data_IF_944248500731
#
_entry.id   IF_944248500731
#
_cell.length_a   1.000
_cell.length_b   1.000
_cell.length_c   1.000
_cell.angle_alpha   90.00
_cell.angle_beta   90.00
_cell.angle_gamma   90.00
#
_symmetry.space_group_name_H-M   'P 1'
#
loop_
_entity.id
_entity.type
_entity.pdbx_description
1 polymer ?
#
# COMPACT_ATOMS: atom_id res chain seq x y z
N UNK A 1 -25.44 -22.27 -19.52
CA UNK A 1 -25.21 -23.06 -20.74
C UNK A 1 -25.34 -23.70 -21.86
N UNK A 2 -26.10 -25.19 -21.66
CA UNK A 2 -27.36 -25.39 -22.67
C UNK A 2 -28.60 -24.63 -23.40
N UNK A 3 -28.82 -23.13 -22.91
CA UNK A 3 -29.64 -22.63 -23.50
C UNK A 3 -29.00 -21.68 -24.17
N UNK A 4 -27.58 -21.65 -24.31
CA UNK A 4 -26.86 -20.28 -24.90
C UNK A 4 -26.35 -21.09 -25.66
N UNK A 5 -25.90 -22.48 -26.17
CA UNK A 5 -25.24 -23.33 -26.99
C UNK A 5 -26.91 -23.57 -28.67
N UNK A 6 -28.10 -23.84 -27.58
CA UNK A 6 -29.45 -23.71 -28.47
C UNK A 6 -29.68 -22.85 -29.31
N UNK A 7 -29.03 -21.04 -28.47
CA UNK A 7 -29.38 -20.19 -29.21
C UNK A 7 -28.43 -19.14 -29.92
N UNK A 8 -27.38 -20.41 -30.12
CA UNK A 8 -26.16 -20.02 -31.02
C UNK A 8 -25.07 -19.05 -30.44
N UNK A 9 -25.07 -18.78 -28.78
CA UNK A 9 -24.65 -17.56 -28.13
C UNK A 9 -23.02 -18.57 -28.34
N UNK A 10 -23.26 -20.04 -27.73
CA UNK A 10 -22.03 -20.52 -27.31
C UNK A 10 -21.81 -21.61 -28.86
N UNK A 11 -20.81 -21.34 -29.25
CA UNK A 11 -20.70 -21.94 -30.78
C UNK A 11 -19.94 -23.32 -30.04
N UNK A 12 -19.96 -24.65 -31.07
CA UNK A 12 -19.24 -25.83 -30.49
C UNK A 12 -17.83 -25.67 -30.50
N UNK A 13 -17.69 -24.94 -31.56
CA UNK A 13 -15.77 -24.44 -31.35
C UNK A 13 -15.46 -23.87 -30.49
N UNK A 14 -16.18 -22.57 -29.97
CA UNK A 14 -15.80 -22.50 -28.66
C UNK A 14 -15.69 -22.59 -27.78
N UNK A 15 -16.91 -23.98 -27.41
CA UNK A 15 -17.32 -25.24 -26.24
C UNK A 15 -15.81 -26.20 -26.40
N UNK A 16 -15.35 -26.69 -27.96
CA UNK A 16 -13.90 -27.30 -27.87
C UNK A 16 -13.04 -26.87 -27.51
N UNK A 17 -12.65 -25.58 -27.82
CA UNK A 17 -11.22 -24.49 -27.36
C UNK A 17 -11.20 -24.37 -26.28
N UNK A 18 -12.47 -24.50 -25.32
CA UNK A 18 -12.62 -24.17 -23.45
C UNK A 18 -12.25 -25.32 -23.02
N UNK A 19 -12.76 -26.87 -23.33
CA UNK A 19 -12.96 -27.68 -22.92
C UNK A 19 -11.51 -27.90 -22.58
N UNK A 20 -10.49 -27.85 -24.52
CA UNK A 20 -9.59 -28.35 -24.70
C UNK A 20 -8.37 -27.61 -23.96
N UNK A 21 -8.37 -26.03 -23.54
CA UNK A 21 -7.66 -25.78 -22.44
C UNK A 21 -7.73 -26.38 -21.19
N UNK A 22 -8.97 -26.70 -20.53
CA UNK A 22 -8.94 -27.29 -19.28
C UNK A 22 -8.16 -28.20 -19.30
N UNK A 23 -8.62 -29.44 -20.19
CA UNK A 23 -8.18 -30.16 -20.01
C UNK A 23 -6.40 -30.78 -20.59
N UNK A 24 -5.98 -29.73 -21.44
CA UNK A 24 -4.46 -29.83 -21.31
C UNK A 24 -3.66 -29.21 -19.86
N UNK A 25 -4.31 -28.37 -20.08
CA UNK A 25 -3.85 -28.07 -18.19
C UNK A 25 -3.98 -28.95 -17.43
N UNK A 26 -4.93 -29.83 -17.16
CA UNK A 26 -4.88 -30.85 -16.32
C UNK A 26 -4.42 -31.84 -16.32
N UNK A 27 -4.17 -32.44 -17.63
CA UNK A 27 -2.99 -32.91 -18.47
C UNK A 27 -1.56 -33.01 -18.16
N UNK A 28 -1.18 -31.58 -17.69
CA UNK A 28 -0.01 -30.58 -17.69
C UNK A 28 0.73 -31.35 -16.36
N UNK A 29 -0.40 -30.84 -15.16
CA UNK A 29 -0.46 -31.01 -14.09
C UNK A 29 -0.62 -32.66 -13.31
N UNK A 30 -0.74 -33.75 -14.23
CA UNK A 30 -0.68 -35.14 -14.51
C UNK A 30 -1.74 -35.32 -13.54
N UNK A 31 -2.94 -34.45 -13.77
CA UNK A 31 -4.27 -35.29 -12.97
C UNK A 31 -4.85 -36.37 -13.72
N UNK A 32 -4.52 -36.72 -14.78
CA UNK A 32 -5.02 -37.33 -15.91
C UNK A 32 -4.66 -38.80 -15.62
N UNK A 33 -3.34 -39.05 -14.91
CA UNK A 33 -2.76 -40.44 -13.96
C UNK A 33 -2.60 -40.52 -12.85
N UNK A 34 -4.04 -40.00 -12.13
CA UNK A 34 -3.91 -40.10 -10.43
C UNK A 34 -3.72 -39.15 -10.01
N UNK A 35 -4.07 -38.72 -9.06
CA UNK A 35 -3.77 -37.59 -7.90
C UNK A 35 -2.12 -38.12 -7.49
N UNK A 36 -0.94 -37.40 -7.50
CA UNK A 36 0.45 -37.14 -6.97
C UNK A 36 -0.15 -37.24 -5.30
N UNK A 37 0.51 -38.01 -5.05
CA UNK A 37 1.08 -38.21 -3.30
C UNK A 37 1.89 -36.83 -2.91
N UNK A 38 1.73 -36.24 -2.56
CA UNK A 38 1.91 -35.17 -1.72
C UNK A 38 2.65 -35.31 -0.87
N UNK A 39 4.61 -34.75 -1.42
CA UNK A 39 5.46 -35.14 -0.48
C UNK A 39 5.40 -33.53 0.40
N UNK A 40 5.00 -33.48 1.60
CA UNK A 40 4.73 -32.34 2.21
C UNK A 40 6.35 -32.00 2.14
N UNK A 41 7.31 -32.63 2.61
CA UNK A 41 8.65 -32.07 3.56
C UNK A 41 8.96 -31.74 1.75
N UNK A 42 9.37 -32.21 0.40
CA UNK A 42 9.27 -31.53 -0.31
C UNK A 42 8.98 -30.10 -1.17
N UNK A 43 7.64 -30.05 -0.37
CA UNK A 43 6.97 -29.07 -0.93
C UNK A 43 7.52 -27.92 0.19
N UNK A 44 8.22 -28.07 1.54
CA UNK A 44 8.76 -27.05 2.36
C UNK A 44 9.33 -26.58 1.52
N UNK A 45 10.47 -27.67 0.57
CA UNK A 45 11.86 -27.24 0.25
C UNK A 45 11.63 -26.13 -0.58
N UNK A 46 10.86 -26.13 -1.47
CA UNK A 46 10.06 -25.92 -2.49
C UNK A 46 9.36 -24.19 -2.45
N UNK A 47 8.22 -23.97 -1.32
CA UNK A 47 7.68 -22.97 -1.03
C UNK A 47 8.81 -21.81 -0.37
N UNK A 48 8.35 -20.88 -1.06
CA UNK A 48 9.06 -19.61 -0.11
C UNK A 48 10.50 -20.18 -0.14
N UNK A 49 11.30 -20.70 -0.71
CA UNK A 49 12.75 -21.04 -1.33
C UNK A 49 13.33 -19.92 -1.55
N UNK A 50 15.16 -19.48 -1.48
CA UNK A 50 15.66 -18.17 -1.81
C UNK A 50 15.12 -18.04 -2.90
N UNK A 51 15.00 -18.44 -3.76
CA UNK A 51 14.38 -18.07 -5.35
C UNK A 51 13.16 -17.40 -5.56
N UNK A 52 12.00 -18.08 -4.75
CA UNK A 52 10.72 -17.29 -4.63
C UNK A 52 10.86 -16.03 -3.61
N UNK A 53 11.75 -15.95 -2.46
CA UNK A 53 12.04 -14.84 -1.80
C UNK A 53 13.11 -13.44 -2.79
N UNK A 54 13.86 -14.25 -3.73
CA UNK A 54 14.60 -13.07 -4.44
C UNK A 54 13.47 -12.69 -5.26
N UNK A 55 12.45 -13.25 -6.06
CA UNK A 55 11.21 -12.77 -7.00
C UNK A 55 10.15 -11.92 -5.81
N UNK A 56 10.11 -12.23 -5.06
CA UNK A 56 9.00 -11.53 -4.49
C UNK A 56 10.00 -10.18 -3.88
N UNK A 57 10.85 -10.06 -4.00
CA UNK A 57 11.81 -8.57 -3.76
C UNK A 57 12.17 -8.00 -4.96
N UNK A 58 12.37 -8.13 -6.15
CA UNK A 58 12.57 -7.87 -7.25
C UNK A 58 11.31 -7.49 -7.97
N UNK A 59 10.17 -8.02 -7.53
CA UNK A 59 8.31 -7.34 -7.67
C UNK A 59 8.49 -6.39 -6.71
N UNK A 60 8.45 -6.43 -5.48
CA UNK A 60 8.36 -5.10 -4.72
C UNK A 60 9.18 -3.87 -5.36
N UNK A 61 10.71 -4.41 -5.70
CA UNK A 61 11.67 -3.25 -6.06
C UNK A 61 10.92 -2.65 -7.61
N UNK A 62 10.46 -3.35 -8.33
CA UNK A 62 9.75 -3.17 -9.73
C UNK A 62 8.36 -2.31 -9.44
N UNK A 63 7.73 -2.87 -8.54
CA UNK A 63 6.16 -2.40 -8.22
C UNK A 63 6.03 -0.83 -8.02
N UNK A 64 6.89 -0.88 -7.07
CA UNK A 64 6.50 0.57 -5.93
C UNK A 64 6.71 1.95 -6.69
N UNK A 65 5.82 2.43 -6.79
CA UNK A 65 5.13 3.70 -8.08
C UNK A 65 5.22 4.84 -7.03
N UNK A 66 5.94 5.81 -7.54
CA UNK A 66 5.92 7.21 -7.53
C UNK A 66 4.68 7.92 -8.24
N UNK A 67 3.72 8.18 -7.73
CA UNK A 67 2.64 8.78 -8.40
C UNK A 67 2.48 10.79 -9.04
N UNK A 68 3.19 10.72 -7.30
CA UNK A 68 3.59 12.02 -7.33
C UNK A 68 4.93 12.51 -6.98
N UNK A 69 5.43 13.71 -6.94
CA UNK A 69 6.59 14.00 -6.69
C UNK A 69 6.91 15.82 -6.15
N UNK A 70 6.77 16.41 -5.54
CA UNK A 70 7.53 17.53 -5.30
C UNK A 70 8.82 17.52 -5.65
N UNK A 71 9.36 18.51 -5.85
CA UNK A 71 10.68 18.07 -6.31
C UNK A 71 11.47 19.08 -5.42
N UNK A 72 12.60 18.04 -4.58
CA UNK A 72 13.47 18.03 -3.88
C UNK A 72 12.84 17.39 -2.74
N UNK A 73 12.08 16.88 -2.13
CA UNK A 73 11.48 16.28 -1.29
C UNK A 73 12.31 14.57 -0.99
N UNK A 74 12.06 14.06 -2.05
CA UNK A 74 12.54 12.49 -1.72
C UNK A 74 14.69 12.77 -2.69
N UNK A 75 14.89 12.08 -1.76
CA UNK A 75 15.45 11.40 -0.94
C UNK A 75 15.11 11.45 0.16
N UNK A 76 14.87 11.28 0.94
CA UNK A 76 14.68 11.47 2.62
C UNK A 76 15.99 11.02 3.25
N UNK A 77 16.48 11.79 3.86
CA UNK A 77 17.74 11.51 5.06
C UNK A 77 17.75 11.99 6.18
N UNK A 78 18.36 11.53 7.36
CA UNK A 78 18.46 11.87 8.98
C UNK A 78 18.99 13.15 8.79
N UNK A 79 20.23 13.18 7.88
CA UNK A 79 21.05 14.70 7.85
C UNK A 79 19.84 15.94 7.38
N UNK A 80 19.02 15.59 6.62
CA UNK A 80 17.43 16.59 6.25
C UNK A 80 16.52 16.38 6.82
N UNK A 81 16.09 15.45 7.29
CA UNK A 81 14.52 15.13 7.98
C UNK A 81 14.88 14.30 9.14
N UNK A 82 15.56 15.24 10.57
CA UNK A 82 16.07 14.34 11.22
C UNK A 82 14.54 14.29 12.42
N UNK A 83 13.29 14.68 12.20
CA UNK A 83 12.27 14.47 13.22
C UNK A 83 11.31 14.45 12.37
N UNK A 84 10.44 13.28 12.37
CA UNK A 84 9.36 12.72 11.32
C UNK A 84 8.14 12.78 12.26
N UNK A 85 6.84 13.09 11.74
CA UNK A 85 5.51 13.08 12.24
C UNK A 85 4.98 12.43 11.25
N UNK A 86 4.57 10.78 12.17
CA UNK A 86 4.40 9.69 11.64
C UNK A 86 2.85 9.29 11.87
N UNK A 87 1.89 9.61 10.38
CA UNK A 87 0.25 9.44 10.46
C UNK A 87 0.27 8.08 9.93
N UNK A 88 -0.41 7.15 11.00
CA UNK A 88 -1.10 6.03 10.37
C UNK A 88 -2.20 5.85 10.36
N UNK A 89 -2.81 5.77 9.17
CA UNK A 89 -4.48 5.59 8.52
C UNK A 89 -4.73 3.99 8.36
N UNK A 90 -5.21 3.36 9.38
CA UNK A 90 -5.78 2.28 9.69
C UNK A 90 -7.47 2.07 9.27
N UNK A 91 -7.82 1.01 9.12
CA UNK A 91 -9.28 1.05 8.91
C UNK A 91 -9.98 1.17 10.99
N UNK A 92 -10.87 2.06 11.09
CA UNK A 92 -11.38 2.42 12.43
C UNK A 92 -11.65 0.62 13.26
N UNK A 93 -10.85 0.29 13.90
CA UNK A 93 -11.46 -0.55 14.84
C UNK A 93 -12.77 -0.92 15.40
N UNK A 94 -13.42 -1.60 15.25
CA UNK A 94 -14.84 -1.08 15.53
C UNK A 94 -15.03 -1.44 16.93
N UNK A 95 -14.77 -0.24 17.16
CA UNK A 95 -16.12 -0.08 18.58
C UNK A 95 -14.47 -0.12 19.82
N UNK A 96 -14.18 1.07 20.69
CA UNK A 96 -13.53 1.59 21.53
C UNK A 96 -12.63 1.20 21.84
N UNK A 97 -11.32 1.90 21.91
CA UNK A 97 -10.29 2.23 22.51
C UNK A 97 -8.61 1.69 22.63
N UNK A 98 -8.80 0.37 21.53
CA UNK A 98 -7.50 -0.16 21.70
C UNK A 98 -7.09 -0.02 20.03
N UNK A 99 -6.28 0.98 19.65
CA UNK A 99 -5.31 1.14 18.64
C UNK A 99 -4.33 -0.02 18.62
N UNK A 100 -4.55 -1.00 18.04
CA UNK A 100 -3.85 -1.77 18.02
C UNK A 100 -3.20 -1.70 16.47
N UNK A 101 -2.04 -0.76 16.59
CA UNK A 101 -0.78 -0.20 15.05
C UNK A 101 -0.50 -1.47 14.30
N UNK A 102 -0.96 -1.77 13.34
CA UNK A 102 -1.04 -2.57 12.04
C UNK A 102 0.26 -2.95 12.27
N UNK A 103 0.64 -4.36 12.02
CA UNK A 103 1.96 -5.13 12.37
C UNK A 103 3.25 -4.65 11.18
N UNK A 104 2.46 -4.19 9.72
CA UNK A 104 3.28 -3.56 8.93
C UNK A 104 3.88 -1.97 8.97
N UNK A 105 2.95 -1.26 9.64
CA UNK A 105 2.74 0.03 10.04
C UNK A 105 4.13 0.42 11.31
N UNK A 106 4.18 -0.87 12.22
CA UNK A 106 5.02 -0.98 13.15
C UNK A 106 6.54 -1.32 12.94
N UNK A 107 6.75 -2.06 11.80
CA UNK A 107 7.47 -2.79 10.95
C UNK A 107 8.40 -1.45 10.32
N UNK A 108 7.65 -0.80 9.54
CA UNK A 108 8.07 0.33 9.12
C UNK A 108 8.55 1.42 9.74
N UNK A 109 8.06 1.98 10.39
CA UNK A 109 7.95 2.77 11.69
C UNK A 109 9.56 2.41 12.17
N UNK A 110 9.65 0.98 12.70
CA UNK A 110 11.12 0.54 13.16
C UNK A 110 12.31 0.15 11.93
N UNK A 111 12.01 0.56 11.24
CA UNK A 111 12.82 0.41 9.78
C UNK A 111 13.57 1.64 9.40
N UNK A 112 12.61 3.01 10.12
CA UNK A 112 13.05 4.32 9.67
C UNK A 112 13.99 4.63 10.85
N UNK A 113 13.44 4.19 12.05
CA UNK A 113 14.70 4.17 13.28
C UNK A 113 15.53 4.22 13.23
N UNK A 114 15.76 2.77 12.58
CA UNK A 114 16.79 2.31 12.15
C UNK A 114 17.91 3.05 10.93
N UNK A 115 17.28 3.58 10.37
CA UNK A 115 17.89 4.48 9.46
C UNK A 115 17.99 5.86 10.25
N UNK A 116 18.15 5.72 11.32
CA UNK A 116 18.50 7.41 12.11
C UNK A 116 17.55 8.47 12.14
N UNK A 117 16.44 8.08 11.69
CA UNK A 117 15.37 9.12 12.02
C UNK A 117 14.68 8.84 13.30
N UNK A 118 14.42 10.09 13.99
CA UNK A 118 13.49 10.25 15.01
C UNK A 118 12.02 10.62 15.03
N UNK A 119 11.25 9.75 15.37
CA UNK A 119 9.53 8.92 14.93
C UNK A 119 8.62 9.44 15.92
N UNK A 120 8.10 10.68 15.99
CA UNK A 120 7.09 10.77 16.78
C UNK A 120 5.63 10.04 15.81
N UNK A 121 4.86 9.67 16.52
CA UNK A 121 3.36 8.72 16.38
C UNK A 121 2.69 9.93 16.44
N UNK A 122 1.27 10.20 15.21
CA UNK A 122 0.67 11.47 15.61
C UNK A 122 -0.64 10.57 16.31
N UNK A 123 -1.05 10.93 17.65
CA UNK A 123 -1.80 10.57 18.54
C UNK A 123 -2.88 11.82 18.52
N UNK A 124 -4.09 11.36 17.84
CA UNK A 124 -5.16 12.23 18.27
C UNK A 124 -5.62 13.01 19.61
N UNK A 125 -5.87 14.34 19.66
CA UNK A 125 -5.74 14.63 20.73
C UNK A 125 -7.20 14.50 21.22
N UNK A 126 -7.44 14.38 22.97
CA UNK A 126 -8.55 14.06 23.26
C UNK A 126 -10.01 14.92 23.24
N UNK A 127 -10.72 14.48 23.19
CA UNK A 127 -12.45 15.69 23.12
C UNK A 127 -12.24 16.66 24.47
N UNK A 128 -12.40 18.28 23.69
CA UNK A 128 -12.33 18.40 24.87
C UNK A 128 -11.01 19.68 25.16
N UNK A 129 -9.85 19.02 24.79
CA UNK A 129 -8.52 19.87 25.07
C UNK A 129 -7.95 20.54 23.92
N UNK A 130 -9.01 20.90 23.17
CA UNK A 130 -8.30 21.61 21.94
C UNK A 130 -8.62 20.75 20.64
N UNK A 131 -9.59 21.38 19.89
CA UNK A 131 -9.86 20.16 18.44
C UNK A 131 -8.19 20.02 17.65
N UNK A 132 -7.46 20.57 17.62
CA UNK A 132 -6.03 20.73 16.93
C UNK A 132 -4.98 20.55 17.60
N UNK A 133 -3.99 20.01 17.12
CA UNK A 133 -2.47 20.56 17.20
C UNK A 133 -2.19 21.65 17.17
N UNK A 134 -1.82 22.64 18.33
CA UNK A 134 -1.46 23.85 17.18
C UNK A 134 -0.86 23.93 16.11
N UNK A 135 -0.69 24.61 15.12
CA UNK A 135 0.04 24.99 13.88
C UNK A 135 1.48 24.88 14.33
N UNK A 136 1.74 25.69 15.06
CA UNK A 136 3.21 26.19 15.30
C UNK A 136 3.58 25.34 16.24
N UNK A 137 3.28 24.13 16.72
CA UNK A 137 3.52 22.75 17.34
C UNK A 137 3.74 21.83 16.67
N UNK A 138 3.65 21.92 15.35
CA UNK A 138 3.56 20.99 14.18
C UNK A 138 4.45 21.36 13.36
N UNK A 139 4.95 22.73 12.82
CA UNK A 139 5.68 23.41 11.92
C UNK A 139 7.38 23.24 12.65
N UNK A 140 7.03 24.05 13.42
CA UNK A 140 8.32 23.91 14.00
C UNK A 140 9.33 22.90 14.80
N UNK A 141 8.69 21.46 14.83
CA UNK A 141 8.96 20.50 15.62
C UNK A 141 9.26 19.41 14.79
N UNK A 142 8.79 19.59 13.42
CA UNK A 142 8.94 18.43 12.58
C UNK A 142 9.77 19.36 11.52
N UNK A 143 10.37 18.33 10.95
CA UNK A 143 11.27 18.55 9.38
C UNK A 143 10.37 17.94 8.31
N UNK A 144 9.60 16.99 8.06
CA UNK A 144 8.95 16.13 7.45
C UNK A 144 7.59 14.84 8.38
N UNK A 145 6.38 15.09 7.17
CA UNK A 145 5.49 14.74 7.66
C UNK A 145 5.36 13.17 7.07
N UNK A 146 5.00 11.98 7.37
CA UNK A 146 4.91 10.96 6.49
C UNK A 146 3.60 10.37 6.94
N UNK A 147 2.56 10.54 6.10
CA UNK A 147 1.23 9.66 6.08
C UNK A 147 1.41 8.41 5.33
N UNK A 148 1.00 7.46 6.31
CA UNK A 148 0.87 5.64 5.70
C UNK A 148 -0.47 5.40 5.73
N UNK A 149 -0.66 5.41 4.81
CA UNK A 149 -1.92 4.34 4.11
C UNK A 149 -2.28 2.93 4.32
N UNK A 150 -2.51 2.49 5.54
CA UNK A 150 -2.44 0.62 5.27
C UNK A 150 -4.14 0.61 5.26
N UNK A 151 -4.72 0.36 4.09
CA UNK A 151 -5.99 0.58 3.91
C UNK A 151 -6.16 -0.28 2.92
N UNK A 152 -7.14 -1.73 2.78
CA UNK A 152 -7.16 -2.45 1.83
C UNK A 152 -8.36 -3.08 1.34
N UNK A 153 -9.03 -2.86 0.61
CA UNK A 153 -10.47 -3.84 -0.28
C UNK A 153 -10.69 -5.09 1.01
N UNK A 154 -11.66 -5.35 1.15
CA UNK A 154 -12.18 -6.78 1.62
C UNK A 154 -13.34 -6.92 1.75
N UNK A 155 -13.65 -8.42 1.78
CA UNK A 155 -14.80 -8.67 1.49
C UNK A 155 -15.84 -7.74 2.42
N UNK A 156 -17.35 -7.75 1.87
CA UNK A 156 -18.28 -6.90 2.30
C UNK A 156 -17.89 -5.44 2.52
N UNK A 157 -16.79 -5.05 2.21
CA UNK A 157 -16.38 -3.36 2.55
C UNK A 157 -16.91 -3.08 0.51
N UNK A 158 -17.57 -2.07 0.55
CA UNK A 158 -18.03 -1.35 -0.77
C UNK A 158 -17.20 -0.06 -0.94
N UNK A 159 -16.28 0.18 0.22
CA UNK A 159 -15.71 1.62 -0.10
C UNK A 159 -14.76 1.45 0.80
N UNK A 160 -13.25 2.08 0.44
CA UNK A 160 -12.35 1.82 1.30
C UNK A 160 -11.37 3.46 0.95
N UNK A 161 -12.56 4.15 2.00
CA UNK A 161 -11.89 5.77 2.16
C UNK A 161 -10.81 6.06 3.04
N UNK A 162 -10.22 7.09 3.33
CA UNK A 162 -9.78 7.58 4.37
C UNK A 162 -10.73 8.06 5.11
N UNK A 163 -10.85 7.66 6.78
CA UNK A 163 -11.27 8.24 7.69
C UNK A 163 -10.67 9.22 8.52
N UNK A 164 -10.98 10.37 8.43
CA UNK A 164 -9.95 10.86 9.57
C UNK A 164 -10.24 10.74 11.28
N UNK A 165 -9.60 10.69 12.19
CA UNK A 165 -9.48 10.19 13.43
C UNK A 165 -9.92 11.69 14.47
N UNK A 166 -9.49 12.84 13.90
CA UNK A 166 -10.29 13.94 14.65
C UNK A 166 -11.12 14.64 14.13
N UNK A 167 -11.87 14.79 14.91
CA UNK A 167 -13.74 15.97 14.94
C UNK A 167 -13.60 16.80 13.60
N UNK A 168 -14.09 16.97 12.67
CA UNK A 168 -14.10 18.51 11.76
C UNK A 168 -13.08 17.66 10.66
N UNK A 169 -12.20 16.39 10.28
CA UNK A 169 -10.79 16.54 9.98
C UNK A 169 -9.74 17.52 10.30
N UNK A 170 -9.76 17.51 11.32
CA UNK A 170 -8.94 18.54 12.17
C UNK A 170 -7.21 17.70 12.06
N UNK A 171 -7.16 16.85 11.71
CA UNK A 171 -5.72 15.88 11.33
C UNK A 171 -5.55 15.48 9.70
N UNK A 172 -6.77 16.27 9.06
CA UNK A 172 -6.08 16.09 7.81
C UNK A 172 -5.24 17.15 6.76
N UNK A 173 -4.23 17.07 6.78
CA UNK A 173 -3.03 16.82 5.68
C UNK A 173 -2.95 19.13 5.63
N UNK A 174 -3.30 19.98 6.76
CA UNK A 174 -2.97 21.16 6.62
C UNK A 174 -2.14 22.13 6.41
N UNK A 175 -0.52 20.94 7.25
CA UNK A 175 0.75 21.43 7.42
C UNK A 175 1.30 20.79 6.28
N UNK A 176 0.43 20.38 5.22
CA UNK A 176 1.15 20.18 3.99
C UNK A 176 2.27 21.11 3.42
N UNK A 177 1.58 22.59 3.30
CA UNK A 177 1.76 23.16 2.41
C UNK A 177 3.59 24.09 3.05
N UNK A 178 3.56 23.70 4.74
CA UNK A 178 4.52 24.67 5.27
C UNK A 178 5.91 23.65 5.76
N UNK A 179 5.27 22.69 6.04
CA UNK A 179 6.06 21.30 6.14
C UNK A 179 6.11 20.37 4.82
N UNK A 180 7.29 19.50 4.77
CA UNK A 180 7.91 18.65 3.52
C UNK A 180 6.50 17.54 3.59
N UNK A 181 5.87 16.65 2.82
CA UNK A 181 4.71 15.73 3.30
C UNK A 181 4.85 14.97 2.53
N UNK A 182 5.20 13.47 2.69
CA UNK A 182 5.09 12.40 1.80
C UNK A 182 3.89 11.39 2.36
N UNK A 183 3.11 11.26 1.22
CA UNK A 183 2.15 10.08 1.54
C UNK A 183 2.42 8.61 1.07
N UNK A 184 2.41 7.62 1.41
CA UNK A 184 2.67 6.36 1.34
C UNK A 184 1.06 5.28 1.29
N UNK A 185 0.57 5.14 0.07
CA UNK A 185 -0.52 3.73 0.13
C UNK A 185 0.23 2.76 0.17
N UNK A 186 0.66 1.82 1.56
CA UNK A 186 0.83 0.22 1.18
C UNK A 186 0.05 -0.57 0.43
N UNK A 187 -1.26 -0.56 0.75
CA UNK A 187 -2.51 -1.73 -0.44
C UNK A 187 -3.23 -1.43 -1.49
N UNK A 188 -3.81 0.28 -0.96
CA UNK A 188 -4.99 0.63 -1.88
C UNK A 188 -4.15 1.91 -2.96
N UNK A 189 -4.37 1.77 -4.13
CA UNK A 189 -3.89 2.99 -5.37
C UNK A 189 -4.59 3.97 -5.04
N UNK A 190 -5.77 3.91 -4.52
CA UNK A 190 -6.58 5.28 -4.41
C UNK A 190 -6.87 6.54 -4.13
N UNK A 191 -5.80 6.70 -2.86
CA UNK A 191 -6.15 7.56 -1.69
C UNK A 191 -6.09 9.21 -2.39
N UNK A 192 -5.53 9.40 -3.44
CA UNK A 192 -5.28 10.99 -3.65
C UNK A 192 -7.06 10.91 -3.76
N UNK A 193 -7.97 10.66 -4.02
CA UNK A 193 -9.37 11.23 -4.04
C UNK A 193 -9.73 11.55 -2.84
N UNK A 194 -9.17 11.29 -1.69
CA UNK A 194 -9.27 11.26 -0.72
C UNK A 194 -8.58 12.53 0.16
N UNK A 195 -6.85 12.75 -0.85
CA UNK A 195 -6.03 13.74 -0.02
C UNK A 195 -5.17 14.40 -1.26
N UNK A 196 -5.95 15.12 -1.94
CA UNK A 196 -5.93 15.18 -3.49
C UNK A 196 -4.40 16.09 -3.31
N UNK A 197 -4.30 16.88 -2.53
CA UNK A 197 -3.46 18.18 -2.13
C UNK A 197 -1.77 17.51 -1.91
N UNK A 198 -2.08 16.29 -1.33
CA UNK A 198 -0.33 16.22 -1.08
C UNK A 198 0.35 16.20 -2.53
N UNK A 199 1.81 16.69 -2.19
CA UNK A 199 2.84 16.65 -2.96
C UNK A 199 3.78 15.66 -3.68
N UNK A 200 3.62 14.55 -2.61
CA UNK A 200 4.97 13.50 -3.03
C UNK A 200 4.00 12.71 -2.22
N UNK A 201 3.55 11.55 -3.21
CA UNK A 201 2.39 10.38 -3.01
C UNK A 201 3.42 9.12 -3.85
N UNK A 202 2.88 7.94 -3.25
CA UNK A 202 3.61 6.39 -3.25
C UNK A 202 2.99 5.61 -3.11
N UNK A 203 2.72 4.81 -4.24
CA UNK A 203 1.78 3.36 -3.93
C UNK A 203 2.94 1.95 -3.94
N UNK A 204 2.73 1.33 -2.85
CA UNK A 204 3.12 0.16 -2.89
C UNK A 204 2.76 -0.99 -3.16
N UNK A 205 1.12 -1.29 -3.25
CA UNK A 205 0.19 -2.17 -3.89
C UNK A 205 0.28 -3.13 -2.58
N UNK A 206 1.22 -3.21 -1.39
CA UNK A 206 1.18 -4.47 -0.98
C UNK A 206 1.99 -3.89 0.55
N UNK A 207 1.92 -4.49 1.90
CA UNK A 207 2.39 -4.13 2.92
C UNK A 207 3.43 -5.15 3.56
N UNK A 208 3.46 -6.35 2.78
CA UNK A 208 4.52 -7.49 3.05
C UNK A 208 5.82 -6.66 3.20
N UNK A 209 6.43 -7.62 3.81
CA UNK A 209 7.86 -7.68 3.97
C UNK A 209 9.00 -6.70 3.55
N UNK A 210 8.67 -7.47 2.16
CA UNK A 210 9.62 -7.33 0.60
C UNK A 210 9.14 -5.98 0.04
N UNK A 211 7.93 -5.28 -0.29
CA UNK A 211 7.63 -4.18 -0.15
C UNK A 211 7.64 -3.31 0.82
N UNK A 212 7.77 -3.56 2.16
CA UNK A 212 8.67 -2.70 3.10
C UNK A 212 9.45 -2.23 3.43
N UNK A 213 10.67 -3.16 2.78
CA UNK A 213 12.17 -3.31 2.72
C UNK A 213 11.99 -2.33 1.22
N UNK A 214 11.79 -2.48 -0.21
CA UNK A 214 12.20 -1.55 -0.77
C UNK A 214 11.70 -0.59 -0.91
N UNK A 215 10.43 -0.08 0.06
CA UNK A 215 9.98 1.12 0.24
C UNK A 215 11.50 1.97 0.84
N UNK A 216 11.71 1.38 1.65
CA UNK A 216 12.65 1.95 2.65
C UNK A 216 14.21 2.57 1.34
N UNK A 217 14.35 1.41 0.41
CA UNK A 217 15.24 1.55 -0.03
C UNK A 217 14.91 2.85 -1.07
N UNK A 218 13.90 3.13 -1.39
CA UNK A 218 13.61 4.19 -2.24
C UNK A 218 13.31 5.40 -1.78
N UNK A 219 12.51 5.64 -0.50
CA UNK A 219 12.47 6.56 0.07
C UNK A 219 14.25 7.50 0.59
N UNK A 220 14.91 6.40 1.06
CA UNK A 220 16.20 6.78 1.48
C UNK A 220 17.05 7.38 -0.19
N UNK A 221 16.54 7.33 -1.31
CA UNK A 221 17.30 6.81 -2.50
C UNK A 221 18.43 5.95 -2.51
N UNK A 222 18.39 4.93 -1.82
CA UNK A 222 19.11 3.37 -2.60
C UNK A 222 19.01 2.75 -3.68
N UNK A 223 17.61 3.21 -3.66
CA UNK A 223 17.01 2.71 -4.84
C UNK A 223 16.07 3.31 -5.81
N UNK A 224 15.93 3.14 -6.87
CA UNK A 224 15.07 4.05 -8.38
C UNK A 224 13.66 3.68 -8.17
N UNK A 225 12.64 4.82 -8.31
CA UNK A 225 11.11 4.01 -8.40
C UNK A 225 11.18 4.08 -9.95
N UNK A 226 10.97 2.47 -10.05
CA UNK A 226 10.75 1.95 -11.65
C UNK A 226 9.23 1.82 -11.70
N UNK A 227 8.08 1.47 -11.22
CA UNK A 227 7.06 1.25 -11.06
C UNK A 227 6.06 2.41 -12.04
N UNK A 228 5.24 1.79 -12.85
CA UNK A 228 4.12 2.74 -13.26
C UNK A 228 3.02 2.38 -12.68
N UNK A 229 1.69 3.29 -12.24
CA UNK A 229 0.48 2.87 -11.95
C UNK A 229 -0.17 1.73 -12.94
N UNK A 230 -0.72 0.60 -12.46
CA UNK A 230 -1.98 -0.15 -13.57
C UNK A 230 -2.83 0.47 -13.42
N UNK A 231 -3.11 1.74 -12.77
CA UNK A 231 -4.99 2.10 -12.28
C UNK A 231 -4.56 3.58 -12.67
N UNK A 232 -5.53 4.42 -12.80
CA UNK A 232 -5.59 5.95 -12.48
C UNK A 232 -5.66 6.17 -11.54
N UNK A 233 -4.84 6.66 -10.29
CA UNK A 233 -4.45 6.80 -9.11
C UNK A 233 -5.39 8.26 -9.06
N UNK A 234 -5.44 8.59 -10.20
CA UNK A 234 -6.21 10.41 -9.79
C UNK A 234 -7.72 10.12 -9.54
N UNK A 235 -8.14 8.99 -9.88
CA UNK A 235 -9.70 9.11 -10.40
C UNK A 235 -10.11 9.73 -11.33
N UNK A 236 -9.85 10.14 -12.23
CA UNK A 236 -10.30 11.66 -13.00
C UNK A 236 -10.30 12.39 -12.55
N UNK A 237 -9.73 12.83 -11.43
CA UNK A 237 -10.27 14.25 -10.94
C UNK A 237 -9.21 14.54 -11.04
N UNK A 238 -8.87 16.08 -11.91
CA UNK A 238 -7.97 17.27 -12.14
C UNK A 238 -7.37 17.81 -11.03
N UNK A 239 -7.56 18.30 -10.12
CA UNK A 239 -7.33 18.83 -9.02
C UNK A 239 -6.19 17.89 -8.13
N UNK A 240 -6.68 16.39 -8.06
CA UNK A 240 -5.67 15.83 -7.48
C UNK A 240 -4.05 15.64 -8.14
N UNK A 241 -4.11 15.95 -9.97
CA UNK A 241 -2.32 16.04 -10.19
C UNK A 241 -1.74 17.68 -9.59
N UNK A 242 -2.49 18.48 -8.97
CA UNK A 242 -2.06 19.57 -8.57
C UNK A 242 -0.86 19.35 -7.34
#
# INVERSE_FOLDING_TARGET
MLQGIKDGIITPERLDEAVTRILATKAALGLNRGAPELDVEKAKTIVGCAKHQQWAEECADKAITLVKEQPGVLPITPERYKKILFYIIEPAAGGEGNYKVAPACAKLRAMLEKEGFEIDDFVPQPYGEGFTTKYEEVVNNYDLILYVANLSTKSNQTVVRIEWKQPMGADCGHYMNDIPTVFVSLENPYHLQDFPRVKTYINCYSNNDHCLHQLIEKLTGRSTFKGHSPVDAFCGKWDAHL
#
